data_IF_365621560931
#
_entry.id   IF_365621560931
#
_cell.length_a   1.000
_cell.length_b   1.000
_cell.length_c   1.000
_cell.angle_alpha   90.00
_cell.angle_beta   90.00
_cell.angle_gamma   90.00
#
_symmetry.space_group_name_H-M   'P 1'
#
loop_
_entity.id
_entity.type
_entity.pdbx_description
1 polymer ?
#
# COMPACT_ATOMS: atom_id res chain seq x y z
N UNK A 1 43.85 32.02 -19.80
CA UNK A 1 42.89 31.04 -19.19
C UNK A 1 42.04 31.39 -17.62
N UNK A 2 43.07 32.61 -16.92
CA UNK A 2 43.16 32.79 -15.69
C UNK A 2 42.33 33.91 -15.53
N UNK A 3 41.77 34.47 -16.20
CA UNK A 3 40.70 35.72 -15.52
C UNK A 3 39.15 34.81 -15.47
N UNK A 4 38.60 33.64 -15.76
CA UNK A 4 37.27 33.02 -15.41
C UNK A 4 37.40 32.79 -14.20
N UNK A 5 38.37 31.82 -13.46
CA UNK A 5 38.61 31.44 -12.15
C UNK A 5 38.20 32.61 -11.07
N UNK A 6 38.84 33.93 -11.16
CA UNK A 6 38.60 34.56 -10.02
C UNK A 6 37.60 35.28 -9.73
N UNK A 7 36.32 35.30 -10.84
CA UNK A 7 35.29 35.76 -10.97
C UNK A 7 33.75 34.74 -10.03
N UNK A 8 34.44 33.61 -10.26
CA UNK A 8 33.59 32.98 -9.48
C UNK A 8 33.61 32.88 -8.10
N UNK A 9 35.28 32.81 -8.06
CA UNK A 9 35.74 32.55 -6.36
C UNK A 9 35.00 34.24 -5.67
N UNK A 10 35.39 34.85 -6.48
CA UNK A 10 34.39 36.15 -5.89
C UNK A 10 32.75 36.25 -5.82
N UNK A 11 32.12 35.72 -6.75
CA UNK A 11 30.90 35.75 -6.70
C UNK A 11 30.56 34.94 -5.32
N UNK A 12 31.12 33.71 -5.07
CA UNK A 12 31.07 32.70 -4.01
C UNK A 12 31.21 33.67 -2.47
N UNK A 13 32.06 34.45 -2.38
CA UNK A 13 32.36 35.00 -1.51
C UNK A 13 31.13 36.00 -0.71
N UNK A 14 30.71 36.75 -1.88
CA UNK A 14 29.45 37.57 -1.63
C UNK A 14 28.50 36.55 -1.34
N UNK A 15 27.87 36.07 -1.93
CA UNK A 15 26.86 34.99 -1.64
C UNK A 15 26.90 34.40 0.32
N UNK A 16 28.23 33.98 0.53
CA UNK A 16 28.03 33.28 1.60
C UNK A 16 28.23 34.78 2.58
N UNK A 17 28.97 35.81 2.58
CA UNK A 17 28.30 36.74 3.47
C UNK A 17 27.11 37.22 3.53
N UNK A 18 26.18 37.02 2.48
CA UNK A 18 24.60 37.88 2.75
C UNK A 18 23.84 36.67 3.65
N UNK A 19 24.21 35.51 3.38
CA UNK A 19 23.81 34.59 4.11
C UNK A 19 24.11 34.76 5.93
N UNK A 20 25.34 35.01 6.24
CA UNK A 20 25.41 35.39 7.62
C UNK A 20 25.09 36.47 8.03
N UNK A 21 24.72 37.14 7.30
CA UNK A 21 24.23 38.87 7.92
C UNK A 21 22.72 39.13 7.73
N UNK A 22 22.12 37.97 7.14
CA UNK A 22 20.49 37.75 7.06
C UNK A 22 20.04 37.20 8.63
N UNK A 23 21.29 35.89 8.96
CA UNK A 23 21.12 35.32 10.40
C UNK A 23 21.11 35.76 11.52
N UNK A 24 22.31 36.92 11.06
CA UNK A 24 22.58 38.02 12.83
C UNK A 24 21.56 38.82 12.95
N UNK A 25 20.24 39.06 12.15
CA UNK A 25 19.19 40.45 11.95
C UNK A 25 18.03 39.76 12.81
N UNK A 26 17.85 38.14 12.45
CA UNK A 26 16.93 37.34 12.96
C UNK A 26 17.03 36.68 14.85
N UNK A 27 18.35 37.20 15.54
CA UNK A 27 18.41 36.83 16.64
C UNK A 27 18.31 38.45 17.85
N UNK A 28 17.99 39.15 17.31
CA UNK A 28 17.86 40.53 17.65
C UNK A 28 16.60 41.19 18.84
N UNK A 29 15.56 40.29 18.32
CA UNK A 29 13.89 40.83 18.61
C UNK A 29 13.47 39.53 18.87
N UNK A 30 14.06 39.03 20.42
CA UNK A 30 13.34 37.77 21.05
C UNK A 30 13.62 38.56 22.81
N UNK A 31 13.32 39.36 23.20
CA UNK A 31 13.18 39.48 24.55
C UNK A 31 11.91 40.75 25.19
N UNK A 32 11.00 40.00 25.11
CA UNK A 32 9.81 40.64 25.88
C UNK A 32 9.41 38.96 26.33
N UNK A 33 9.56 38.72 27.35
CA UNK A 33 9.05 37.28 27.99
C UNK A 33 7.21 37.88 28.79
N UNK A 34 6.45 37.79 27.64
CA UNK A 34 5.05 37.42 28.51
C UNK A 34 5.09 36.00 28.94
N UNK A 35 5.16 35.89 30.37
CA UNK A 35 4.55 35.02 31.26
C UNK A 35 3.36 34.78 31.21
N UNK A 36 3.07 33.82 29.73
CA UNK A 36 1.81 33.44 29.61
C UNK A 36 1.48 31.89 29.95
N UNK A 37 0.93 32.10 31.09
CA UNK A 37 0.88 30.18 31.79
C UNK A 37 -0.03 29.61 30.79
N UNK A 38 -0.01 29.23 29.72
CA UNK A 38 -0.30 28.13 28.60
C UNK A 38 0.14 27.28 29.15
N UNK A 39 -1.69 26.66 29.66
CA UNK A 39 -1.48 25.18 30.41
C UNK A 39 -1.57 24.45 29.36
N UNK A 40 -0.57 23.49 28.69
CA UNK A 40 -0.43 22.30 27.96
C UNK A 40 -2.03 21.57 28.35
N UNK A 41 -2.46 22.11 27.28
CA UNK A 41 -3.52 20.94 26.67
C UNK A 41 -3.04 19.70 26.30
N UNK A 42 -3.15 19.29 26.37
CA UNK A 42 -2.58 17.62 25.71
C UNK A 42 -3.72 16.95 24.93
N UNK A 43 -3.11 17.73 24.08
CA UNK A 43 -4.22 17.68 22.63
C UNK A 43 -3.96 16.06 22.25
N UNK A 44 -4.67 15.16 23.10
CA UNK A 44 -4.89 13.50 22.25
C UNK A 44 -4.55 13.93 20.64
N UNK A 45 -3.98 14.01 20.22
CA UNK A 45 -4.03 13.35 18.64
C UNK A 45 -4.73 12.18 18.82
N UNK A 46 -5.95 12.33 18.21
CA UNK A 46 -7.40 10.84 18.09
C UNK A 46 -6.44 10.51 16.74
N UNK A 47 -5.70 9.36 16.69
CA UNK A 47 -5.49 8.76 15.42
C UNK A 47 -6.76 8.95 14.28
N UNK A 48 -6.65 9.64 13.14
CA UNK A 48 -7.31 9.30 11.88
C UNK A 48 -7.41 7.48 11.88
N UNK A 49 -8.56 6.57 11.81
CA UNK A 49 -8.71 5.62 11.26
C UNK A 49 -8.24 5.78 10.21
N UNK A 50 -7.20 4.26 9.77
CA UNK A 50 -6.56 4.68 8.38
C UNK A 50 -7.39 4.27 7.27
N UNK A 51 -7.11 5.17 6.15
CA UNK A 51 -7.89 5.97 5.18
C UNK A 51 -8.07 3.81 4.27
N UNK A 52 -9.71 4.48 4.01
CA UNK A 52 -9.47 2.46 3.51
C UNK A 52 -9.47 2.93 2.02
N UNK A 53 -8.97 2.03 1.70
CA UNK A 53 -9.18 2.15 0.00
C UNK A 53 -9.94 1.55 -0.64
N UNK A 54 -10.97 1.53 -1.47
CA UNK A 54 -11.83 0.83 -2.28
C UNK A 54 -10.83 -0.08 -3.41
N UNK A 55 -11.38 -1.32 -3.34
CA UNK A 55 -10.96 -2.56 -4.39
C UNK A 55 -12.06 -2.81 -4.94
N UNK A 56 -12.18 -3.81 -6.01
CA UNK A 56 -12.92 -4.45 -6.70
C UNK A 56 -11.89 -5.64 -7.69
N UNK A 57 -11.36 -6.76 -6.45
CA UNK A 57 -10.43 -7.96 -7.47
C UNK A 57 -11.05 -9.40 -6.46
N UNK A 58 -10.78 -10.72 -6.61
CA UNK A 58 -10.96 -11.44 -6.28
C UNK A 58 -9.25 -11.93 -6.00
N UNK A 59 -9.52 -12.62 -4.67
CA UNK A 59 -8.45 -13.61 -4.16
C UNK A 59 -8.49 -14.86 -3.79
N UNK A 60 -7.69 -15.53 -3.47
CA UNK A 60 -8.16 -16.44 -2.96
C UNK A 60 -7.31 -16.85 -1.42
N UNK A 61 -7.97 -17.82 -0.70
CA UNK A 61 -6.92 -17.88 0.83
C UNK A 61 -6.39 -19.32 0.63
N UNK A 62 -5.23 -18.93 1.29
CA UNK A 62 -3.38 -19.25 1.41
C UNK A 62 -3.42 -19.99 2.97
N UNK A 63 -4.13 -19.69 3.52
CA UNK A 63 -3.83 -20.45 5.52
C UNK A 63 -3.54 -21.36 5.40
N UNK A 64 -2.36 -21.87 6.26
CA UNK A 64 -2.25 -23.16 6.40
C UNK A 64 -3.06 -23.72 7.48
N UNK A 65 -3.85 -22.67 8.48
CA UNK A 65 -4.40 -23.26 9.97
C UNK A 65 -5.28 -23.86 9.27
N UNK A 66 -5.94 -25.72 9.76
CA UNK A 66 -6.51 -26.11 10.14
C UNK A 66 -7.86 -25.81 9.70
N UNK A 67 -8.49 -25.20 10.44
CA UNK A 67 -9.73 -24.37 10.76
C UNK A 67 -10.20 -22.94 9.85
N UNK A 68 -9.18 -22.79 9.05
CA UNK A 68 -9.43 -21.65 8.06
C UNK A 68 -8.97 -20.49 8.68
N UNK A 69 -9.42 -19.43 7.62
CA UNK A 69 -8.89 -17.82 7.64
C UNK A 69 -9.58 -17.26 8.56
N UNK A 70 -9.66 -16.62 9.85
CA UNK A 70 -10.67 -16.24 10.61
C UNK A 70 -11.45 -15.03 9.74
N UNK A 71 -12.66 -14.48 9.72
CA UNK A 71 -13.67 -13.63 9.34
C UNK A 71 -13.74 -12.68 10.06
N UNK A 72 -13.11 -11.44 10.74
CA UNK A 72 -13.38 -10.28 11.61
C UNK A 72 -14.73 -9.13 11.30
N UNK A 73 -15.25 -8.75 12.13
CA UNK A 73 -15.94 -7.56 12.24
C UNK A 73 -15.44 -6.25 11.84
N UNK A 74 -13.93 -5.92 12.28
CA UNK A 74 -13.36 -5.10 12.05
C UNK A 74 -12.12 -5.27 11.68
N UNK A 75 -11.03 -4.17 10.96
CA UNK A 75 -9.56 -4.34 10.91
C UNK A 75 -8.97 -4.18 11.45
N UNK A 76 -9.01 -5.24 12.56
CA UNK A 76 -7.84 -5.30 13.71
C UNK A 76 -7.79 -6.98 14.00
N UNK A 77 -6.84 -7.53 14.66
CA UNK A 77 -6.95 -8.79 15.24
C UNK A 77 -7.93 -9.14 16.93
N UNK A 78 -7.74 -7.71 17.51
CA UNK A 78 -9.16 -7.64 18.74
C UNK A 78 -10.65 -7.58 18.08
N UNK A 79 -10.60 -7.51 16.81
CA UNK A 79 -12.60 -7.34 16.41
C UNK A 79 -12.64 -9.03 16.48
N UNK A 80 -14.45 -9.00 16.85
CA UNK A 80 -15.01 -10.39 17.04
C UNK A 80 -14.64 -10.79 15.73
N UNK A 81 -14.32 -12.29 16.08
CA UNK A 81 -14.96 -13.31 14.91
C UNK A 81 -15.93 -13.89 14.23
N UNK A 82 -16.58 -13.29 12.73
CA UNK A 82 -17.72 -14.17 12.53
C UNK A 82 -17.88 -15.50 12.43
N UNK A 83 -16.83 -16.02 11.41
CA UNK A 83 -16.59 -17.30 10.90
C UNK A 83 -15.29 -17.30 10.26
N UNK A 84 -15.07 -18.58 9.49
CA UNK A 84 -13.74 -18.61 9.83
C UNK A 84 -14.03 -19.47 7.69
N UNK A 85 -13.36 -19.28 6.89
CA UNK A 85 -13.05 -19.72 5.08
C UNK A 85 -11.86 -20.29 5.00
N UNK A 86 -12.40 -21.63 4.74
CA UNK A 86 -11.72 -22.55 4.12
C UNK A 86 -10.13 -22.32 3.18
N UNK A 87 -8.77 -23.14 3.29
CA UNK A 87 -8.40 -22.44 2.59
C UNK A 87 -8.63 -23.07 0.87
N UNK A 88 -7.91 -22.41 -0.03
CA UNK A 88 -8.81 -22.05 -1.91
C UNK A 88 -9.96 -21.95 -2.11
N UNK A 89 -10.54 -21.40 -1.20
CA UNK A 89 -11.80 -20.46 -1.25
C UNK A 89 -11.82 -19.48 -1.71
N UNK A 90 -12.66 -18.83 -2.28
CA UNK A 90 -12.12 -17.66 -3.24
C UNK A 90 -13.16 -16.48 -2.63
N UNK A 91 -12.75 -15.13 -2.99
CA UNK A 91 -13.21 -13.84 -1.98
C UNK A 91 -13.29 -12.88 -2.67
N UNK A 92 -14.22 -11.78 -2.83
CA UNK A 92 -13.88 -10.86 -2.84
C UNK A 92 -13.79 -9.76 -2.58
N UNK A 93 -12.48 -9.34 -2.89
CA UNK A 93 -12.24 -7.99 -1.98
C UNK A 93 -12.51 -6.66 -2.54
N UNK A 94 -13.24 -5.58 -1.81
CA UNK A 94 -13.90 -4.84 -2.02
C UNK A 94 -13.27 -3.40 -1.18
N UNK A 95 -12.80 -3.55 -0.32
CA UNK A 95 -11.71 -2.92 0.07
C UNK A 95 -10.37 -2.77 1.11
N UNK A 96 -9.78 -2.32 1.32
CA UNK A 96 -8.26 -2.47 2.26
C UNK A 96 -7.94 -1.38 3.21
N UNK A 97 -7.07 -1.71 4.08
CA UNK A 97 -7.24 -1.12 5.46
C UNK A 97 -5.80 -1.58 6.26
N UNK A 98 -4.63 -0.62 5.79
CA UNK A 98 -3.39 -1.47 5.93
C UNK A 98 -3.27 -3.21 5.80
N UNK A 99 -3.13 -3.49 6.70
CA UNK A 99 -3.15 -5.30 6.38
C UNK A 99 -4.16 -6.07 6.45
N UNK A 100 -5.33 -5.34 6.44
CA UNK A 100 -6.74 -5.91 6.30
C UNK A 100 -7.68 -5.56 5.45
N UNK A 101 -8.47 -6.24 5.36
CA UNK A 101 -8.90 -6.34 3.58
C UNK A 101 -10.64 -6.96 4.29
N UNK A 102 -11.62 -6.27 3.44
CA UNK A 102 -12.99 -6.33 3.87
C UNK A 102 -13.20 -7.29 2.39
N UNK A 103 -14.03 -8.24 2.70
CA UNK A 103 -14.32 -9.29 1.65
C UNK A 103 -15.84 -9.30 1.74
N UNK A 104 -16.28 -9.83 0.47
CA UNK A 104 -17.35 -10.53 0.57
C UNK A 104 -17.49 -11.45 -0.66
N UNK A 105 -18.71 -12.46 -1.54
CA UNK A 105 -19.07 -13.22 -2.59
C UNK A 105 -17.99 -14.13 -1.95
N UNK A 106 -18.06 -14.80 -1.10
CA UNK A 106 -17.25 -16.07 -0.56
C UNK A 106 -17.76 -17.21 -1.04
N UNK A 107 -16.72 -18.22 -1.48
CA UNK A 107 -16.91 -19.54 -2.40
C UNK A 107 -17.32 -20.37 -0.53
N UNK A 108 -17.39 -21.57 -0.59
CA UNK A 108 -17.69 -22.30 0.49
C UNK A 108 -18.90 -21.97 1.50
N UNK A 109 -18.82 -22.09 2.86
CA UNK A 109 -19.72 -22.12 3.87
C UNK A 109 -20.15 -20.95 4.83
N UNK A 110 -19.00 -20.41 4.93
CA UNK A 110 -19.74 -18.72 5.06
C UNK A 110 -19.79 -17.94 4.44
N UNK A 111 -20.84 -17.33 4.91
CA UNK A 111 -21.81 -16.21 4.24
C UNK A 111 -21.95 -14.92 4.72
N UNK A 112 -21.40 -14.33 3.76
CA UNK A 112 -21.74 -12.98 4.99
C UNK A 112 -20.40 -11.99 4.21
N UNK A 113 -20.58 -10.85 5.21
CA UNK A 113 -19.37 -9.91 5.09
C UNK A 113 -18.43 -9.71 6.00
N UNK A 114 -17.14 -9.43 5.85
CA UNK A 114 -15.93 -9.28 7.12
C UNK A 114 -15.07 -8.82 6.67
N UNK A 115 -13.73 -9.03 7.69
CA UNK A 115 -12.69 -8.36 7.29
C UNK A 115 -11.49 -9.67 7.21
N UNK A 116 -10.35 -9.32 6.69
CA UNK A 116 -9.64 -10.93 6.86
C UNK A 116 -8.16 -10.31 6.54
N UNK A 117 -7.08 -11.22 7.04
CA UNK A 117 -5.66 -10.62 7.39
C UNK A 117 -5.11 -10.76 5.58
N UNK A 118 -4.94 -9.64 5.15
CA UNK A 118 -4.40 -9.65 3.66
C UNK A 118 -3.11 -10.75 3.19
N UNK A 119 -2.10 -10.76 4.15
CA UNK A 119 -0.86 -11.92 3.96
C UNK A 119 -1.29 -13.53 4.11
N UNK A 120 -3.11 -13.58 4.23
CA UNK A 120 -3.42 -15.61 4.37
C UNK A 120 -4.07 -15.37 2.81
N UNK A 121 -4.14 -13.92 2.17
CA UNK A 121 -4.51 -13.97 0.45
C UNK A 121 -3.67 -14.45 -0.60
N UNK A 122 -3.80 -15.08 -1.33
CA UNK A 122 -3.43 -14.93 -2.80
C UNK A 122 -4.10 -14.68 -3.77
N UNK A 123 -3.39 -14.04 -4.85
CA UNK A 123 -3.88 -14.04 -6.82
C UNK A 123 -2.96 -14.87 -7.44
N UNK A 124 -3.33 -15.27 -8.18
CA UNK A 124 -2.23 -15.74 -9.50
C UNK A 124 -2.30 -14.80 -10.67
N UNK A 125 -1.53 -14.91 -11.51
CA UNK A 125 -1.60 -14.18 -12.35
C UNK A 125 -2.19 -14.77 -13.70
N UNK A 126 -3.08 -14.35 -14.30
CA UNK A 126 -3.60 -15.11 -15.62
C UNK A 126 -2.96 -15.40 -16.74
N UNK A 127 -2.99 -16.33 -17.63
CA UNK A 127 -1.73 -16.52 -18.99
C UNK A 127 -2.31 -18.02 -19.35
N UNK A 128 -3.56 -18.44 -19.45
CA UNK A 128 -3.65 -19.30 -20.22
C UNK A 128 -3.39 -18.63 -21.70
N UNK A 129 -3.01 -19.54 -22.58
CA UNK A 129 -2.53 -18.64 -24.17
C UNK A 129 -1.80 -17.42 -24.15
N UNK A 130 -1.05 -17.15 -22.93
CA UNK A 130 0.51 -16.12 -22.93
C UNK A 130 1.57 -16.34 -22.63
N UNK A 131 2.32 -15.59 -22.84
CA UNK A 131 3.69 -16.01 -22.08
C UNK A 131 4.10 -15.39 -20.79
N UNK A 132 3.12 -15.02 -20.38
CA UNK A 132 2.65 -14.30 -18.89
C UNK A 132 2.28 -12.65 -19.10
N UNK A 133 1.98 -11.96 -17.57
CA UNK A 133 1.35 -11.12 -17.76
C UNK A 133 2.49 -10.02 -17.22
N UNK A 134 2.22 -8.26 -16.99
CA UNK A 134 2.93 -7.78 -16.84
C UNK A 134 3.02 -7.11 -15.71
N UNK A 135 4.01 -6.76 -14.80
CA UNK A 135 3.93 -5.36 -13.50
C UNK A 135 3.91 -4.16 -14.04
N UNK A 136 3.24 -3.36 -13.00
CA UNK A 136 3.46 -2.24 -13.63
C UNK A 136 3.35 -1.08 -12.02
N UNK A 137 4.03 -0.22 -12.93
CA UNK A 137 4.95 0.38 -11.97
C UNK A 137 3.68 1.56 -11.00
N UNK A 138 2.80 1.58 -11.94
CA UNK A 138 1.42 1.77 -10.87
C UNK A 138 0.03 1.36 -11.43
N UNK A 139 -1.27 1.68 -10.57
CA UNK A 139 -2.23 1.03 -11.02
C UNK A 139 -2.98 1.59 -12.30
N UNK A 140 -2.48 1.70 -13.28
CA UNK A 140 -2.79 2.06 -14.81
C UNK A 140 -1.90 1.71 -15.96
N UNK A 141 -2.82 1.35 -17.29
CA UNK A 141 -1.94 0.54 -17.92
C UNK A 141 -0.70 1.30 -18.35
N UNK A 142 -1.09 2.37 -18.52
CA UNK A 142 -0.18 3.41 -19.45
C UNK A 142 1.32 3.95 -18.25
N UNK A 143 1.72 3.60 -16.97
CA UNK A 143 2.44 3.31 -16.61
C UNK A 143 3.56 2.41 -17.15
N UNK A 144 4.97 2.58 -16.52
CA UNK A 144 5.65 1.51 -17.29
C UNK A 144 5.86 0.28 -16.43
N UNK A 145 6.40 -0.33 -17.33
CA UNK A 145 5.74 -2.04 -17.01
C UNK A 145 7.28 -2.59 -16.58
N UNK A 146 7.33 -2.61 -15.21
CA UNK A 146 8.89 -2.88 -14.49
C UNK A 146 9.04 -4.50 -13.85
N UNK A 147 8.39 -5.64 -14.52
CA UNK A 147 8.59 -6.91 -14.18
C UNK A 147 7.42 -7.78 -15.32
N UNK A 148 7.80 -8.84 -15.31
CA UNK A 148 6.48 -10.13 -16.17
C UNK A 148 6.31 -10.92 -15.00
N UNK A 149 5.31 -11.90 -15.03
CA UNK A 149 4.87 -12.82 -14.07
C UNK A 149 4.56 -13.89 -14.91
N UNK A 150 5.24 -14.99 -14.70
CA UNK A 150 4.61 -15.99 -15.91
C UNK A 150 2.89 -16.61 -15.75
N UNK A 151 2.58 -17.25 -16.74
CA UNK A 151 1.43 -17.82 -16.77
C UNK A 151 1.14 -18.63 -15.37
N UNK A 152 -0.09 -18.49 -14.84
CA UNK A 152 -1.08 -19.14 -13.50
C UNK A 152 -0.60 -19.77 -12.69
N UNK A 153 0.85 -18.17 -12.22
CA UNK A 153 1.96 -18.21 -11.28
C UNK A 153 1.39 -17.30 -10.35
N UNK A 154 1.15 -18.13 -9.20
CA UNK A 154 0.68 -17.42 -7.94
C UNK A 154 1.91 -16.17 -7.25
N UNK A 155 1.28 -15.17 -6.89
CA UNK A 155 1.96 -14.35 -6.32
C UNK A 155 1.54 -13.36 -5.30
N UNK A 156 2.26 -12.83 -4.33
CA UNK A 156 1.74 -12.23 -3.32
C UNK A 156 1.51 -10.85 -3.58
N UNK A 157 -0.12 -11.03 -2.57
CA UNK A 157 -0.81 -10.22 -2.74
C UNK A 157 -0.42 -8.94 -1.37
N UNK A 158 -0.41 -7.82 -1.86
CA UNK A 158 -0.02 -6.84 -0.92
C UNK A 158 -0.89 -5.69 -0.74
N UNK A 159 -2.21 -5.67 -1.39
CA UNK A 159 -3.18 -4.58 -1.32
C UNK A 159 -3.65 -4.45 -2.87
N UNK A 160 -4.91 -3.40 -2.76
CA UNK A 160 -5.45 -3.40 -4.06
C UNK A 160 -6.08 -1.73 -4.43
N UNK A 161 -6.27 -1.35 -5.41
CA UNK A 161 -7.08 -0.10 -5.71
C UNK A 161 -7.73 -0.23 -6.89
N UNK A 162 -8.72 -0.06 -6.60
CA UNK A 162 -10.23 -0.27 -7.67
C UNK A 162 -9.81 -2.09 -8.12
N UNK A 163 -10.03 -2.14 -9.84
CA UNK A 163 -9.45 -3.32 -10.05
C UNK A 163 -8.36 -3.62 -10.08
N UNK A 164 -7.37 -2.98 -9.87
CA UNK A 164 -6.02 -3.31 -9.69
C UNK A 164 -5.29 -4.51 -8.22
N UNK A 165 -4.77 -4.90 -8.53
CA UNK A 165 -4.07 -6.44 -7.23
C UNK A 165 -2.67 -5.43 -7.35
N UNK A 166 -2.16 -4.79 -5.87
CA UNK A 166 -0.56 -4.60 -5.82
C UNK A 166 -0.22 -6.11 -5.50
N UNK A 167 0.90 -6.11 -5.94
CA UNK A 167 1.55 -7.56 -5.75
C UNK A 167 3.47 -7.58 -5.73
N UNK A 168 3.82 -8.82 -5.26
CA UNK A 168 4.95 -8.78 -5.07
C UNK A 168 5.44 -10.19 -5.97
N UNK A 169 6.42 -10.18 -6.98
CA UNK A 169 7.03 -11.33 -7.13
C UNK A 169 8.33 -11.18 -7.55
N UNK A 170 9.18 -11.91 -7.11
CA UNK A 170 10.85 -11.91 -7.11
C UNK A 170 11.00 -10.73 -6.81
N UNK A 171 10.94 -9.76 -5.52
CA UNK A 171 11.14 -9.11 -5.34
C UNK A 171 10.65 -7.72 -5.88
N UNK A 172 10.08 -7.71 -6.94
CA UNK A 172 9.29 -6.82 -7.78
C UNK A 172 8.20 -6.27 -7.07
N UNK A 173 7.73 -4.98 -6.92
CA UNK A 173 6.35 -5.00 -6.11
C UNK A 173 6.19 -3.77 -7.37
N UNK A 174 4.57 -3.99 -7.49
CA UNK A 174 3.66 -3.54 -8.35
C UNK A 174 2.71 -3.66 -8.60
N UNK A 175 2.30 -3.27 -9.55
CA UNK A 175 0.32 -3.86 -9.98
C UNK A 175 0.10 -4.45 -11.09
N UNK A 176 -0.73 -6.09 -11.12
CA UNK A 176 -1.77 -6.64 -11.76
C UNK A 176 -2.75 -6.27 -12.47
N UNK A 177 -2.86 -5.90 -13.57
CA UNK A 177 -4.07 -4.83 -14.26
C UNK A 177 -5.58 -6.05 -14.03
N UNK A 178 -6.81 -5.81 -13.95
CA UNK A 178 -7.52 -6.44 -13.93
C UNK A 178 -7.85 -8.11 -14.52
N UNK A 179 -7.60 -7.94 -15.82
CA UNK A 179 -7.86 -8.65 -16.69
C UNK A 179 -6.51 -9.48 -16.75
N UNK A 180 -5.78 -9.09 -16.07
CA UNK A 180 -4.06 -10.30 -15.94
C UNK A 180 -4.54 -11.02 -14.36
N UNK A 181 -5.21 -10.86 -13.93
CA UNK A 181 -5.72 -11.33 -12.66
C UNK A 181 -6.64 -12.78 -12.43
N UNK A 182 -6.07 -13.61 -11.83
CA UNK A 182 -6.75 -15.02 -11.08
C UNK A 182 -7.14 -15.10 -10.02
N UNK A 183 -8.53 -15.21 -9.31
CA UNK A 183 -8.24 -14.77 -8.04
C UNK A 183 -8.71 -16.12 -7.72
N UNK A 184 -8.56 -17.55 -8.13
CA UNK A 184 -9.37 -18.78 -8.03
C UNK A 184 -7.98 -19.58 -7.84
N UNK A 185 -7.82 -20.19 -6.59
CA UNK A 185 -7.02 -21.69 -6.29
C UNK A 185 -6.76 -22.24 -7.14
N UNK A 186 -8.36 -23.18 -7.53
CA UNK A 186 -8.18 -24.52 -8.46
C UNK A 186 -8.79 -24.67 -9.53
N UNK A 187 -8.78 -23.35 -10.31
CA UNK A 187 -9.31 -23.32 -11.60
C UNK A 187 -7.85 -22.43 -12.46
N UNK A 188 -8.21 -22.71 -13.75
CA UNK A 188 -7.15 -21.64 -14.75
C UNK A 188 -8.15 -20.99 -14.78
N UNK A 189 -7.72 -19.64 -14.48
CA UNK A 189 -8.21 -18.51 -15.10
C UNK A 189 -8.50 -18.28 -16.62
N UNK A 190 -9.51 -18.63 -17.51
CA UNK A 190 -9.18 -18.63 -19.06
C UNK A 190 -9.89 -17.55 -20.05
#
# INVERSE_FOLDING_TARGET
>A
MTSAILLVSKNRRKQLNDQVFQQAIALAFCSISVLVNTGIANQTVLAQPPKQQKCDIYAYVITKEPQGLNVRSGASPTHRILGKIATNETVKIVAASGKWVKITDITGDFKGTGWVYLPMLSISSRGYGTDGVNIYSNANQKSQKIGKVPPSTSVKLLGCQGEWAQVEYQGIKGWLASEDQCGAALTSCS
#
